data_IF_486043585284
#
_entry.id   IF_486043585284
#
_cell.length_a   1.000
_cell.length_b   1.000
_cell.length_c   1.000
_cell.angle_alpha   90.00
_cell.angle_beta   90.00
_cell.angle_gamma   90.00
#
_symmetry.space_group_name_H-M   'P 1'
#
loop_
_entity.id
_entity.type
_entity.pdbx_description
1 polymer ?
#
# COMPACT_ATOMS: atom_id res chain seq x y z
N UNK A 1 -24.41 56.46 -15.13
CA UNK A 1 -23.25 55.64 -15.37
C UNK A 1 -23.48 54.51 -15.09
N UNK A 2 -23.26 53.78 -16.12
CA UNK A 2 -23.99 52.63 -16.20
C UNK A 2 -23.68 51.25 -15.67
N UNK A 3 -24.58 50.64 -14.40
CA UNK A 3 -23.88 49.38 -14.05
C UNK A 3 -23.74 48.26 -14.84
N UNK A 4 -22.81 47.78 -15.17
CA UNK A 4 -21.95 46.14 -15.73
C UNK A 4 -22.74 45.50 -15.70
N UNK A 5 -23.40 44.45 -16.26
CA UNK A 5 -24.15 43.01 -15.54
C UNK A 5 -23.00 42.51 -14.96
N UNK A 6 -23.85 42.09 -14.59
CA UNK A 6 -22.94 40.52 -13.22
C UNK A 6 -23.09 39.21 -14.79
N UNK A 7 -22.44 39.09 -15.44
CA UNK A 7 -22.53 37.77 -16.11
C UNK A 7 -22.27 36.85 -15.54
N UNK A 8 -22.90 35.96 -14.92
CA UNK A 8 -22.36 34.49 -14.55
C UNK A 8 -21.76 34.06 -15.66
N UNK A 9 -20.26 32.96 -15.06
CA UNK A 9 -19.80 32.21 -16.07
C UNK A 9 -20.88 31.16 -16.45
N UNK A 10 -20.86 30.54 -17.89
CA UNK A 10 -21.33 29.96 -19.06
C UNK A 10 -21.41 28.46 -18.40
N UNK A 11 -22.49 27.32 -18.59
CA UNK A 11 -22.61 26.58 -17.79
C UNK A 11 -21.31 25.52 -17.97
N UNK A 12 -20.82 25.43 -19.07
CA UNK A 12 -19.36 24.60 -19.61
C UNK A 12 -18.39 24.88 -19.25
N UNK A 13 -18.08 26.14 -18.74
CA UNK A 13 -16.96 26.73 -17.74
C UNK A 13 -17.03 26.08 -16.72
N UNK A 14 -18.01 26.14 -15.87
CA UNK A 14 -18.45 25.53 -14.93
C UNK A 14 -18.32 24.13 -14.78
N UNK A 15 -18.23 23.54 -15.92
CA UNK A 15 -18.79 21.87 -16.20
C UNK A 15 -17.21 21.80 -16.00
N UNK A 16 -16.42 22.31 -17.08
CA UNK A 16 -14.76 22.20 -17.38
C UNK A 16 -14.06 22.41 -16.10
N UNK A 17 -14.57 23.53 -15.65
CA UNK A 17 -13.87 23.55 -14.21
C UNK A 17 -14.30 22.66 -13.05
N UNK A 18 -15.08 21.79 -13.18
CA UNK A 18 -16.05 20.74 -11.96
C UNK A 18 -14.84 19.61 -12.57
N UNK A 19 -14.93 19.08 -13.98
CA UNK A 19 -14.09 17.76 -14.32
C UNK A 19 -12.54 18.34 -14.06
N UNK A 20 -11.99 19.32 -14.28
CA UNK A 20 -10.69 19.56 -14.30
C UNK A 20 -10.45 19.60 -12.48
N UNK A 21 -10.81 19.96 -11.86
CA UNK A 21 -10.84 20.12 -10.41
C UNK A 21 -11.16 18.35 -9.95
N UNK A 22 -11.80 17.56 -10.58
CA UNK A 22 -12.26 16.53 -9.97
C UNK A 22 -10.85 15.54 -10.55
N UNK A 23 -10.56 15.61 -11.85
CA UNK A 23 -9.04 15.14 -12.34
C UNK A 23 -7.96 15.87 -11.07
N UNK A 24 -7.81 16.45 -10.94
CA UNK A 24 -6.67 17.34 -10.01
C UNK A 24 -6.73 16.62 -8.91
N UNK A 25 -7.95 16.38 -8.02
CA UNK A 25 -8.57 15.56 -7.15
C UNK A 25 -8.11 13.90 -6.79
N UNK A 26 -8.37 13.78 -7.82
CA UNK A 26 -8.65 12.14 -8.59
C UNK A 26 -6.66 11.88 -9.06
N UNK A 27 -5.76 12.64 -8.97
CA UNK A 27 -4.73 12.69 -10.20
C UNK A 27 -3.95 11.39 -10.18
N UNK A 28 -3.72 11.11 -8.29
CA UNK A 28 -3.35 9.50 -8.24
C UNK A 28 -3.98 8.17 -8.96
N UNK A 29 -4.91 7.98 -8.34
CA UNK A 29 -5.74 7.04 -9.19
C UNK A 29 -5.75 7.12 -10.73
N UNK A 30 -5.75 8.21 -11.31
CA UNK A 30 -5.46 8.60 -12.60
C UNK A 30 -3.91 7.61 -13.36
N UNK A 31 -3.04 8.41 -12.59
CA UNK A 31 -1.84 8.45 -12.28
C UNK A 31 -1.37 6.86 -12.31
N UNK A 32 -1.86 6.13 -11.50
CA UNK A 32 -2.04 4.67 -11.47
C UNK A 32 -2.34 3.87 -12.20
N UNK A 33 -3.48 4.30 -13.11
CA UNK A 33 -4.58 3.64 -14.34
C UNK A 33 -3.65 3.79 -15.37
N UNK A 34 -3.15 4.90 -15.77
CA UNK A 34 -2.18 5.05 -16.93
C UNK A 34 -0.85 4.73 -17.34
N UNK A 35 -0.31 4.42 -15.14
CA UNK A 35 0.88 3.23 -15.41
C UNK A 35 0.69 2.16 -15.63
N UNK A 36 -0.11 1.61 -14.65
CA UNK A 36 -0.50 0.23 -15.20
C UNK A 36 -0.67 -0.23 -16.52
N UNK A 37 -1.68 1.10 -17.35
CA UNK A 37 -2.25 0.45 -18.87
C UNK A 37 -0.55 0.51 -19.22
N UNK A 38 0.71 1.57 -19.76
CA UNK A 38 1.88 1.27 -19.99
C UNK A 38 2.51 0.18 -19.20
N UNK A 39 2.54 -0.27 -18.09
CA UNK A 39 3.41 -1.68 -17.95
C UNK A 39 2.59 -2.79 -19.06
N UNK A 40 1.30 -2.55 -19.25
CA UNK A 40 0.97 -4.19 -19.60
C UNK A 40 1.55 -3.51 -21.24
N UNK A 41 1.72 -2.50 -21.66
CA UNK A 41 1.70 -2.74 -23.25
C UNK A 41 2.90 -2.71 -23.09
N UNK A 42 3.61 -2.48 -22.18
CA UNK A 42 5.34 -2.17 -22.45
C UNK A 42 6.34 -2.79 -21.30
N UNK A 43 5.59 -4.37 -21.21
CA UNK A 43 6.36 -4.81 -20.03
C UNK A 43 7.84 -5.25 -19.99
N UNK A 44 8.57 -5.30 -21.24
CA UNK A 44 10.16 -5.24 -21.07
C UNK A 44 10.62 -4.52 -20.48
N UNK A 45 10.38 -2.97 -20.34
CA UNK A 45 10.92 -2.29 -19.84
C UNK A 45 11.59 -2.36 -18.06
N UNK A 46 10.40 -3.06 -17.65
CA UNK A 46 10.71 -3.51 -16.13
C UNK A 46 10.61 -4.60 -15.43
N UNK A 47 10.98 -5.66 -16.71
CA UNK A 47 11.33 -6.94 -15.96
C UNK A 47 12.88 -6.48 -15.44
N UNK A 48 13.30 -7.90 -14.39
CA UNK A 48 14.51 -8.27 -14.32
C UNK A 48 15.38 -8.83 -15.79
N UNK A 49 16.61 -7.71 -15.66
CA UNK A 49 17.72 -7.27 -16.72
C UNK A 49 17.33 -6.35 -17.64
N UNK A 50 15.86 -5.71 -17.66
CA UNK A 50 15.68 -4.74 -18.25
C UNK A 50 16.44 -3.83 -18.69
N UNK A 51 15.83 -2.42 -19.75
CA UNK A 51 17.00 -1.02 -19.51
C UNK A 51 16.65 -0.13 -18.17
N UNK A 52 15.56 -0.34 -17.67
CA UNK A 52 16.08 0.20 -16.02
C UNK A 52 16.43 -0.54 -15.33
N UNK A 53 16.79 -1.97 -15.17
CA UNK A 53 17.35 -2.93 -14.08
C UNK A 53 16.41 -2.65 -13.04
N UNK A 54 15.56 -3.13 -12.89
CA UNK A 54 14.35 -2.96 -11.92
C UNK A 54 14.65 -3.45 -10.26
N UNK A 55 15.62 -4.54 -10.35
CA UNK A 55 16.48 -4.59 -9.11
C UNK A 55 17.24 -3.95 -8.83
N UNK A 56 17.65 -3.29 -9.08
CA UNK A 56 18.70 -2.08 -8.53
C UNK A 56 17.91 -0.70 -8.31
N UNK A 57 17.78 -0.14 -9.41
CA UNK A 57 16.71 0.91 -9.49
C UNK A 57 15.68 1.92 -8.27
N UNK A 58 14.60 -0.23 -8.34
CA UNK A 58 13.67 0.10 -7.51
C UNK A 58 13.93 -0.30 -6.58
N UNK A 59 14.82 -1.47 -6.42
CA UNK A 59 14.76 -2.09 -4.94
C UNK A 59 15.54 -1.46 -3.95
N UNK A 60 17.00 -1.00 -4.32
CA UNK A 60 17.71 0.39 -3.60
C UNK A 60 17.29 1.91 -4.01
N UNK A 61 17.12 2.51 -5.16
CA UNK A 61 16.84 3.68 -5.60
C UNK A 61 15.39 4.05 -4.63
N UNK A 62 15.00 3.64 -5.25
CA UNK A 62 13.34 4.05 -5.27
C UNK A 62 12.57 3.88 -3.64
N UNK A 63 13.05 2.97 -3.10
CA UNK A 63 12.93 2.21 -1.77
C UNK A 63 13.54 3.08 -0.90
N UNK A 64 14.52 3.21 -0.97
CA UNK A 64 15.60 4.39 -0.23
C UNK A 64 14.83 5.75 0.11
N UNK A 65 14.60 6.44 -1.25
CA UNK A 65 14.15 7.46 -1.57
C UNK A 65 12.72 7.86 -0.94
N UNK A 66 11.99 6.93 -1.08
CA UNK A 66 10.40 6.33 -0.10
C UNK A 66 10.74 6.74 1.62
N UNK A 67 11.72 5.44 1.89
CA UNK A 67 12.54 5.92 3.56
C UNK A 67 12.74 7.33 4.02
N UNK A 68 13.80 7.89 2.97
CA UNK A 68 14.42 8.83 3.52
C UNK A 68 13.37 10.33 3.65
N UNK A 69 12.30 10.33 2.31
CA UNK A 69 11.62 11.47 2.09
C UNK A 69 10.49 11.00 3.67
N UNK A 70 9.91 10.01 3.83
CA UNK A 70 8.95 9.20 5.00
C UNK A 70 10.22 10.04 6.29
N UNK A 71 11.13 9.51 6.45
CA UNK A 71 12.00 9.73 7.47
C UNK A 71 12.04 11.57 7.86
N UNK A 72 12.04 12.54 6.75
CA UNK A 72 12.62 13.72 6.78
C UNK A 72 11.00 14.61 6.61
N UNK A 73 10.11 13.89 6.23
CA UNK A 73 8.72 14.35 6.66
C UNK A 73 7.90 13.97 7.80
N UNK A 74 9.20 13.68 9.00
CA UNK A 74 8.50 13.64 10.27
C UNK A 74 8.59 14.85 11.25
N UNK A 75 7.26 15.63 11.67
CA UNK A 75 7.09 16.93 11.93
C UNK A 75 7.40 16.59 13.65
N UNK A 76 9.37 17.08 13.72
CA UNK A 76 9.32 16.72 15.33
C UNK A 76 8.76 17.13 16.67
N UNK A 77 8.19 18.57 16.02
CA UNK A 77 7.09 19.13 17.45
C UNK A 77 6.01 18.59 17.61
N UNK A 78 5.56 17.82 16.85
CA UNK A 78 4.12 17.15 16.74
C UNK A 78 4.36 15.71 17.87
N UNK A 79 5.24 14.90 17.31
CA UNK A 79 5.88 13.88 18.18
C UNK A 79 5.84 13.90 19.22
N UNK A 80 6.69 14.69 20.13
CA UNK A 80 6.92 15.43 21.15
C UNK A 80 5.65 15.05 22.19
N UNK A 81 4.58 15.79 21.36
CA UNK A 81 3.58 16.21 22.24
C UNK A 81 2.24 15.14 22.19
N UNK A 82 2.49 14.38 21.47
CA UNK A 82 1.62 13.04 21.60
C UNK A 82 2.03 12.08 21.90
N UNK A 83 3.64 11.56 21.89
CA UNK A 83 4.45 10.62 22.36
C UNK A 83 4.14 9.87 23.85
N UNK A 84 3.31 10.78 24.65
CA UNK A 84 3.16 10.54 26.41
C UNK A 84 2.02 9.68 25.53
N UNK A 85 1.37 9.59 25.01
CA UNK A 85 -0.15 8.54 24.79
C UNK A 85 0.13 7.15 24.44
N UNK A 86 1.18 6.38 25.21
CA UNK A 86 1.58 4.96 24.74
C UNK A 86 0.21 3.92 24.79
N UNK A 87 -1.02 4.19 25.27
CA UNK A 87 -1.92 3.38 25.14
C UNK A 87 -2.64 3.60 24.08
N UNK A 88 -2.77 4.71 22.90
CA UNK A 88 -3.36 4.60 21.77
C UNK A 88 -2.10 3.94 20.93
N UNK A 89 -1.04 4.80 21.15
CA UNK A 89 0.46 3.87 19.99
C UNK A 89 -0.13 2.13 19.67
N UNK A 90 -0.24 1.66 21.49
CA UNK A 90 -0.39 0.26 21.21
C UNK A 90 -1.34 -0.07 20.62
N UNK A 91 -2.55 0.73 21.13
CA UNK A 91 -4.14 0.09 20.55
C UNK A 91 -4.10 0.14 18.85
N UNK A 92 -3.46 1.22 17.77
CA UNK A 92 -3.53 1.44 16.81
C UNK A 92 -2.29 0.05 16.00
N UNK A 93 -1.26 0.64 16.95
CA UNK A 93 -0.41 -0.32 16.22
C UNK A 93 -0.60 -1.90 16.38
N UNK A 94 -1.29 -2.10 17.26
CA UNK A 94 -1.91 -3.70 17.80
C UNK A 94 -2.78 -4.20 16.53
N UNK A 95 -3.59 -3.22 16.22
CA UNK A 95 -5.22 -3.64 15.48
C UNK A 95 -4.84 -3.46 14.23
N UNK A 96 -3.64 -2.98 13.87
CA UNK A 96 -2.87 -2.60 12.33
C UNK A 96 -1.99 -3.70 12.26
N UNK A 97 -1.25 -3.99 13.13
CA UNK A 97 -0.05 -5.39 12.41
C UNK A 97 -0.48 -6.61 12.94
N UNK A 98 -1.65 -6.61 13.73
CA UNK A 98 -1.96 -8.02 14.35
C UNK A 98 -3.06 -8.68 14.19
N UNK A 99 -4.50 -7.02 14.79
CA UNK A 99 -5.89 -7.63 13.94
C UNK A 99 -6.24 -8.05 12.36
N UNK A 100 -5.82 -6.97 11.60
CA UNK A 100 -6.01 -6.79 10.25
C UNK A 100 -5.53 -7.91 9.64
N UNK A 101 -3.88 -8.54 9.80
CA UNK A 101 -3.26 -9.82 9.37
C UNK A 101 -3.61 -11.11 9.95
N UNK A 102 -4.80 -10.94 10.91
CA UNK A 102 -5.07 -12.34 11.66
C UNK A 102 -6.45 -12.52 11.36
N UNK A 103 -7.19 -11.17 10.27
CA UNK A 103 -8.62 -11.37 10.10
C UNK A 103 -8.55 -11.98 8.38
N UNK A 104 -7.55 -11.15 7.70
CA UNK A 104 -6.93 -11.60 6.36
C UNK A 104 -6.52 -13.18 6.45
N UNK A 105 -5.70 -13.73 7.71
CA UNK A 105 -5.43 -14.94 7.53
C UNK A 105 -6.56 -16.28 7.50
N UNK A 106 -7.34 -15.78 8.47
CA UNK A 106 -8.85 -16.47 8.79
C UNK A 106 -9.63 -16.93 7.31
N UNK A 107 -9.66 -15.20 6.85
CA UNK A 107 -10.13 -16.05 5.55
C UNK A 107 -9.60 -16.05 4.33
N UNK A 108 -8.10 -16.38 4.09
CA UNK A 108 -7.01 -17.03 3.29
C UNK A 108 -7.68 -18.72 3.99
N UNK A 109 -7.71 -19.16 5.31
CA UNK A 109 -7.49 -20.30 5.90
C UNK A 109 -8.82 -20.73 5.23
N UNK A 110 -9.95 -19.60 5.41
CA UNK A 110 -11.43 -20.75 4.73
C UNK A 110 -11.77 -20.51 3.47
N UNK A 111 -10.61 -19.81 2.62
CA UNK A 111 -10.89 -20.41 1.19
C UNK A 111 -10.12 -21.30 0.70
N UNK A 112 -8.87 -21.78 1.94
CA UNK A 112 -7.82 -22.51 1.78
C UNK A 112 -8.93 -24.24 2.04
N UNK A 113 -9.73 -24.47 2.67
CA UNK A 113 -10.60 -24.96 3.10
C UNK A 113 -11.82 -25.48 2.29
N UNK A 114 -12.53 -24.45 1.52
CA UNK A 114 -13.39 -24.60 0.82
C UNK A 114 -13.35 -24.21 -0.37
N UNK A 115 -11.78 -24.13 -0.78
CA UNK A 115 -11.70 -24.35 -2.42
C UNK A 115 -10.70 -25.86 -2.63
N UNK A 116 -11.53 -26.83 -2.63
CA UNK A 116 -11.00 -28.39 -2.66
C UNK A 116 -10.89 -28.59 -4.07
N UNK A 117 -10.84 -27.81 -5.38
CA UNK A 117 -10.17 -28.23 -6.64
C UNK A 117 -9.48 -27.15 -7.02
N UNK A 118 -8.86 -26.17 -6.34
CA UNK A 118 -8.10 -24.96 -6.35
C UNK A 118 -7.93 -24.29 -7.45
N UNK A 119 -9.17 -23.66 -7.60
CA UNK A 119 -9.89 -22.75 -8.60
C UNK A 119 -8.43 -21.63 -8.30
N UNK A 120 -8.84 -21.11 -6.87
CA UNK A 120 -8.13 -19.77 -6.40
C UNK A 120 -6.63 -20.08 -7.18
N UNK A 121 -5.93 -19.29 -7.57
CA UNK A 121 -4.17 -19.06 -7.32
C UNK A 121 -3.65 -19.04 -6.00
N UNK A 122 -2.49 -19.65 -5.47
CA UNK A 122 -1.63 -19.92 -4.36
C UNK A 122 -1.06 -18.53 -4.55
N UNK A 123 -0.67 -17.79 -5.53
CA UNK A 123 -0.08 -16.77 -5.54
C UNK A 123 -0.76 -15.57 -5.43
N UNK A 124 -2.21 -15.46 -5.77
CA UNK A 124 -3.09 -14.54 -5.11
C UNK A 124 -3.48 -14.39 -3.40
N UNK A 125 -3.31 -15.71 -2.70
CA UNK A 125 -3.42 -15.73 -2.04
C UNK A 125 -2.46 -15.82 -0.75
N UNK A 126 -1.26 -15.46 -1.06
CA UNK A 126 0.23 -14.85 -0.75
C UNK A 126 0.19 -13.46 -1.00
N UNK A 127 -0.46 -13.19 -2.01
CA UNK A 127 -0.27 -11.76 -2.16
C UNK A 127 -1.18 -11.00 -1.20
N UNK A 128 -2.18 -11.95 -0.66
CA UNK A 128 -3.21 -11.39 0.28
C UNK A 128 -2.80 -11.26 1.60
N UNK A 129 -1.96 -11.86 1.68
CA UNK A 129 -1.22 -12.21 3.13
C UNK A 129 -0.01 -11.08 3.18
N UNK A 130 0.78 -10.88 2.14
CA UNK A 130 1.71 -9.88 2.03
C UNK A 130 0.98 -8.24 2.20
N UNK A 131 0.25 -8.66 1.47
CA UNK A 131 -0.35 -6.92 1.63
C UNK A 131 -1.12 -6.36 2.82
N UNK A 132 -1.42 -7.30 3.30
CA UNK A 132 -1.93 -7.46 4.76
C UNK A 132 -1.39 -7.06 5.62
N UNK A 133 -0.55 -6.65 5.58
CA UNK A 133 1.14 -6.81 6.61
C UNK A 133 2.05 -5.61 6.49
N UNK A 134 2.01 -4.88 5.02
CA UNK A 134 2.28 -3.57 4.49
C UNK A 134 2.00 -2.67 5.08
N UNK A 135 2.82 -1.49 5.55
CA UNK A 135 2.46 -0.29 6.39
C UNK A 135 1.48 0.25 5.51
N UNK A 136 0.67 1.41 6.17
CA UNK A 136 -0.45 2.03 5.50
C UNK A 136 0.17 3.50 5.05
N UNK A 137 -0.55 4.41 4.20
CA UNK A 137 -0.13 5.99 3.47
C UNK A 137 -0.41 6.52 4.63
N UNK A 138 0.51 7.63 4.73
CA UNK A 138 0.28 8.75 5.79
C UNK A 138 -0.61 9.63 4.94
N UNK A 139 -0.45 10.27 4.36
CA UNK A 139 -1.46 11.10 3.53
C UNK A 139 -2.68 10.63 3.44
N UNK A 140 -3.05 9.62 3.03
CA UNK A 140 -4.53 9.28 3.20
C UNK A 140 -5.15 8.97 4.54
N UNK A 141 -4.85 8.42 5.28
CA UNK A 141 -5.20 7.86 6.74
C UNK A 141 -5.06 9.24 7.21
N UNK A 142 -4.40 10.37 7.20
CA UNK A 142 -4.56 11.53 8.25
C UNK A 142 -5.72 12.66 7.83
N UNK A 143 -5.92 12.60 6.33
CA UNK A 143 -6.92 13.22 5.53
C UNK A 143 -8.22 12.32 6.20
N UNK A 144 -8.60 10.81 5.95
CA UNK A 144 -9.67 10.25 6.62
C UNK A 144 -10.08 10.21 8.18
N UNK A 145 -8.82 10.21 8.74
CA UNK A 145 -9.18 10.42 10.16
C UNK A 145 -9.47 11.72 10.92
N UNK A 146 -9.12 12.68 10.34
CA UNK A 146 -9.40 14.56 10.15
C UNK A 146 -11.28 14.51 9.58
N UNK A 147 -11.19 13.87 9.08
CA UNK A 147 -12.67 14.06 7.84
C UNK A 147 -13.63 13.71 9.05
N UNK A 148 -13.12 11.99 9.76
CA UNK A 148 -14.10 11.53 10.77
C UNK A 148 -14.11 12.26 12.29
N UNK A 149 -13.31 13.67 12.32
CA UNK A 149 -13.87 14.02 13.62
C UNK A 149 -12.71 13.43 14.10
N UNK A 150 -11.42 12.62 14.18
CA UNK A 150 -10.19 12.55 14.50
C UNK A 150 -9.29 13.34 15.18
N UNK A 151 -8.35 12.89 15.56
CA UNK A 151 -7.03 13.91 15.79
C UNK A 151 -6.09 13.67 14.63
N UNK A 152 -5.94 14.68 14.14
CA UNK A 152 -4.60 14.95 12.87
C UNK A 152 -3.42 14.24 13.50
N UNK A 153 -2.87 15.17 14.44
CA UNK A 153 -1.84 15.13 15.06
C UNK A 153 -1.48 13.33 15.83
N UNK A 154 -2.34 13.09 16.17
CA UNK A 154 -2.00 11.09 16.82
C UNK A 154 -2.09 10.88 15.36
N UNK A 155 -2.63 10.68 14.48
CA UNK A 155 -2.44 10.10 13.51
C UNK A 155 -1.45 9.89 12.29
N UNK A 156 -0.77 10.71 12.17
CA UNK A 156 -0.05 11.29 11.73
C UNK A 156 1.50 9.91 12.68
N UNK A 157 1.58 10.71 13.72
CA UNK A 157 2.06 9.75 14.88
C UNK A 157 1.99 8.52 14.64
N UNK A 158 0.79 7.93 14.59
CA UNK A 158 0.32 6.59 14.34
C UNK A 158 1.04 5.68 13.02
N UNK A 159 1.00 6.84 11.82
CA UNK A 159 1.32 6.02 10.77
C UNK A 159 2.81 6.27 10.67
N UNK A 160 3.20 7.22 11.19
CA UNK A 160 4.78 7.56 11.44
C UNK A 160 5.64 6.44 11.67
N UNK A 161 5.38 6.05 12.99
CA UNK A 161 5.36 4.73 13.60
C UNK A 161 5.27 3.61 13.02
N UNK A 162 4.03 3.31 12.39
CA UNK A 162 4.02 2.20 11.72
C UNK A 162 4.21 1.99 10.17
N UNK A 163 4.98 3.12 9.57
CA UNK A 163 5.97 2.84 8.29
C UNK A 163 7.55 2.85 8.71
N UNK A 164 7.76 2.80 10.08
CA UNK A 164 9.07 3.41 10.57
C UNK A 164 9.09 1.90 11.08
N UNK A 165 8.34 0.90 12.13
CA UNK A 165 8.41 -0.69 12.56
C UNK A 165 7.96 -1.50 11.59
N UNK A 166 7.38 -0.68 10.50
CA UNK A 166 6.18 -1.86 9.30
C UNK A 166 7.31 -2.66 8.75
N UNK A 167 8.02 -2.48 8.05
CA UNK A 167 9.16 -2.81 7.52
C UNK A 167 9.65 -4.35 8.36
N UNK A 168 9.95 -4.30 9.36
CA UNK A 168 10.98 -4.84 10.02
C UNK A 168 9.23 -6.31 10.75
N UNK A 169 9.05 -5.59 10.85
CA UNK A 169 7.25 -6.13 11.22
C UNK A 169 6.69 -7.49 10.13
N UNK A 170 6.51 -6.50 9.25
CA UNK A 170 6.34 -7.17 8.20
C UNK A 170 7.10 -8.23 7.46
N UNK A 171 8.58 -7.81 7.27
CA UNK A 171 9.25 -8.81 7.27
C UNK A 171 9.14 -10.51 8.36
N UNK A 172 9.19 -9.87 9.66
CA UNK A 172 8.78 -10.80 10.43
C UNK A 172 7.46 -12.01 10.43
N UNK A 173 5.75 -10.94 10.27
CA UNK A 173 5.61 -11.59 10.27
C UNK A 173 5.04 -12.52 8.48
N UNK A 174 5.60 -12.04 7.85
CA UNK A 174 5.77 -13.28 6.00
C UNK A 174 6.46 -14.25 6.69
N UNK A 175 7.11 -14.24 7.56
CA UNK A 175 7.96 -15.74 7.43
C UNK A 175 6.74 -16.93 9.19
N UNK A 176 6.12 -15.98 9.54
CA UNK A 176 5.46 -16.65 10.64
C UNK A 176 4.18 -17.01 10.44
N UNK A 177 3.26 -15.95 9.15
CA UNK A 177 1.97 -16.26 8.95
C UNK A 177 1.67 -17.29 7.85
N UNK A 178 2.64 -17.44 6.55
CA UNK A 178 2.57 -18.06 5.60
C UNK A 178 2.17 -19.62 6.05
N UNK A 179 1.44 -19.86 5.24
CA UNK A 179 0.70 -21.40 5.80
C UNK A 179 2.14 -22.40 5.83
N UNK A 180 2.25 -23.63 6.53
CA UNK A 180 3.64 -24.56 6.01
C UNK A 180 3.05 -25.63 5.11
N UNK A 181 2.74 -25.49 3.65
CA UNK A 181 2.62 -26.08 2.23
C UNK A 181 3.57 -25.80 1.85
N UNK A 182 3.75 -27.17 1.35
CA UNK A 182 4.76 -27.20 0.25
C UNK A 182 4.91 -26.02 -1.44
N UNK A 183 3.07 -25.75 -1.29
CA UNK A 183 3.23 -24.81 -2.41
C UNK A 183 3.21 -23.42 -1.94
N UNK A 184 3.72 -23.09 -0.62
CA UNK A 184 3.78 -21.35 -0.28
C UNK A 184 4.73 -21.27 0.14
N UNK A 185 6.18 -22.66 -0.05
CA UNK A 185 7.89 -22.55 0.61
C UNK A 185 8.41 -21.27 -0.80
N UNK A 186 8.17 -21.34 -2.25
CA UNK A 186 8.68 -20.04 -2.57
C UNK A 186 8.57 -18.22 -2.39
N UNK A 187 7.40 -18.16 -1.73
CA UNK A 187 7.09 -17.11 -0.81
C UNK A 187 7.41 -16.95 0.55
N UNK A 188 7.93 -18.11 1.35
CA UNK A 188 8.21 -17.62 2.67
C UNK A 188 10.06 -17.85 2.70
N UNK A 189 10.49 -18.36 1.74
CA UNK A 189 11.85 -18.44 1.73
C UNK A 189 12.65 -16.89 0.90
N UNK A 190 12.28 -16.81 -0.25
CA UNK A 190 12.26 -15.41 -0.96
C UNK A 190 12.66 -16.48 -2.62
N UNK A 191 12.30 -17.58 -2.75
CA UNK A 191 12.80 -18.57 -3.85
C UNK A 191 11.99 -18.31 -5.50
N UNK A 192 11.99 -17.17 -5.46
CA UNK A 192 11.38 -16.36 -6.98
C UNK A 192 11.68 -17.40 -7.94
N UNK A 193 12.10 -18.48 -7.87
CA UNK A 193 12.11 -19.55 -9.20
C UNK A 193 10.31 -19.74 -9.92
N UNK A 194 9.86 -18.60 -10.17
CA UNK A 194 8.35 -19.00 -11.23
C UNK A 194 8.40 -19.53 -12.20
N UNK A 195 9.77 -20.36 -12.64
CA UNK A 195 10.06 -20.98 -13.96
C UNK A 195 10.07 -22.09 -14.01
N UNK A 196 9.73 -23.47 -13.01
CA UNK A 196 9.91 -25.01 -12.94
C UNK A 196 8.62 -25.65 -12.67
N UNK A 197 7.99 -25.40 -13.24
CA UNK A 197 7.03 -26.52 -13.59
C UNK A 197 7.37 -27.81 -14.09
N UNK A 198 8.39 -28.03 -13.92
CA UNK A 198 9.10 -29.61 -14.14
C UNK A 198 8.69 -29.98 -13.00
N UNK A 199 7.63 -31.22 -13.03
CA UNK A 199 7.66 -32.64 -12.62
C UNK A 199 9.04 -33.03 -12.16
N UNK A 200 9.40 -33.31 -11.27
CA UNK A 200 10.52 -34.32 -10.88
C UNK A 200 9.84 -35.75 -11.01
N UNK A 201 9.68 -36.55 -11.99
CA UNK A 201 10.09 -37.51 -11.97
C UNK A 201 10.98 -38.20 -12.53
N UNK A 202 11.72 -38.62 -11.60
CA UNK A 202 13.19 -39.44 -11.52
C UNK A 202 12.80 -40.36 -10.23
#
# INVERSE_FOLDING_TARGET
MESAPDTAPPRWQRALKRIASLILHQWLLIGIGVVCALAYRFPNVAKHGGIIRSEYSIMYGVIAIIFLISGLSIPRQKLILHALNWRLHLLVQVTSFLFIPAVVLAIVHIILAADTEEKIDRAVLAGYIFTSCIPTTIASNVVMTRSAGGDDAAALVEVLLANLIGPFVTAAWTIALIPKMVVFDPWRFGGGNLGTGEVDLA
#
